data_IF_040550300629
#
_entry.id   IF_040550300629
#
_cell.length_a   1.000
_cell.length_b   1.000
_cell.length_c   1.000
_cell.angle_alpha   90.00
_cell.angle_beta   90.00
_cell.angle_gamma   90.00
#
_symmetry.space_group_name_H-M   'P 1'
#
loop_
_entity.id
_entity.type
_entity.pdbx_description
1 polymer ?
#
# COMPACT_ATOMS: atom_id res chain seq x y z
N UNK A 1 -15.69 -23.70 -0.28
CA UNK A 1 -15.72 -22.91 0.55
C UNK A 1 -14.57 -22.96 1.68
N UNK A 2 -13.81 -21.55 1.06
CA UNK A 2 -12.18 -21.62 1.31
C UNK A 2 -11.58 -19.99 1.27
N UNK A 3 -12.34 -19.32 1.09
CA UNK A 3 -12.22 -17.32 0.81
C UNK A 3 -12.46 -16.69 1.93
N UNK A 4 -12.95 -17.35 2.82
CA UNK A 4 -13.03 -16.55 4.33
C UNK A 4 -11.50 -16.77 5.11
N UNK A 5 -11.14 -17.96 5.34
CA UNK A 5 -9.96 -18.20 6.13
C UNK A 5 -8.60 -17.56 5.15
N UNK A 6 -8.76 -17.71 4.25
CA UNK A 6 -7.44 -17.24 3.86
C UNK A 6 -7.39 -15.43 3.78
N UNK A 7 -8.30 -14.62 3.88
CA UNK A 7 -8.35 -13.52 4.06
C UNK A 7 -8.21 -12.71 5.51
N UNK A 8 -8.28 -13.53 6.31
CA UNK A 8 -7.95 -12.94 7.76
C UNK A 8 -6.28 -13.24 8.07
N UNK A 9 -5.77 -14.30 7.29
CA UNK A 9 -4.22 -14.60 7.46
C UNK A 9 -3.37 -13.17 6.74
N UNK A 10 -3.69 -12.78 5.34
CA UNK A 10 -3.33 -11.85 5.39
C UNK A 10 -3.38 -10.23 5.87
N UNK A 11 -4.80 -9.80 6.21
CA UNK A 11 -4.91 -9.18 7.66
C UNK A 11 -3.99 -9.38 8.84
N UNK A 12 -4.29 -10.66 9.18
CA UNK A 12 -3.36 -10.73 10.45
C UNK A 12 -2.21 -10.18 10.36
N UNK A 13 -1.44 -11.01 9.12
CA UNK A 13 0.07 -10.85 8.90
C UNK A 13 0.16 -9.12 8.38
N UNK A 14 -0.38 -8.66 7.84
CA UNK A 14 -0.67 -6.74 7.97
C UNK A 14 -0.48 -6.29 9.47
N UNK A 15 -1.15 -6.59 10.15
CA UNK A 15 -1.47 -6.18 11.51
C UNK A 15 -0.04 -6.49 12.29
N UNK A 16 0.57 -7.39 11.83
CA UNK A 16 1.50 -8.03 12.97
C UNK A 16 2.61 -7.44 12.17
N UNK A 17 2.92 -7.34 11.16
CA UNK A 17 3.77 -6.42 10.14
C UNK A 17 4.46 -5.31 10.69
N UNK A 18 3.07 -4.59 11.19
CA UNK A 18 2.71 -3.16 11.58
C UNK A 18 3.26 -2.80 12.77
N UNK A 19 2.83 -4.14 13.88
CA UNK A 19 3.37 -3.97 15.17
C UNK A 19 4.65 -4.34 15.36
N UNK A 20 5.20 -4.40 14.72
CA UNK A 20 6.71 -5.24 14.67
C UNK A 20 7.06 -4.64 13.85
N UNK A 21 6.88 -2.99 13.51
CA UNK A 21 7.78 -2.17 12.95
C UNK A 21 8.00 -2.30 11.73
N UNK A 22 7.88 -4.16 11.13
CA UNK A 22 8.90 -4.43 9.86
C UNK A 22 8.63 -2.95 8.59
N UNK A 23 7.87 -1.86 8.72
CA UNK A 23 7.20 -0.82 7.81
C UNK A 23 7.74 0.16 8.97
N UNK A 24 8.28 1.40 8.13
CA UNK A 24 7.95 2.73 8.20
C UNK A 24 6.83 3.31 8.05
N UNK A 25 6.49 4.24 9.02
CA UNK A 25 5.63 5.00 8.80
C UNK A 25 6.06 6.33 7.90
N UNK A 26 5.14 6.86 7.17
CA UNK A 26 5.70 8.26 6.56
C UNK A 26 3.89 9.05 6.58
N UNK A 27 4.45 10.47 6.86
CA UNK A 27 3.12 11.00 6.92
C UNK A 27 2.77 11.78 5.49
N UNK A 28 1.81 12.44 5.05
CA UNK A 28 1.73 12.52 3.69
C UNK A 28 2.58 14.06 3.62
N UNK A 29 3.19 14.87 3.94
CA UNK A 29 4.09 15.96 4.25
C UNK A 29 5.42 15.50 3.74
N UNK A 30 5.40 14.23 3.47
CA UNK A 30 7.08 13.62 3.32
C UNK A 30 7.04 13.70 1.44
N UNK A 31 6.10 14.14 1.14
CA UNK A 31 5.61 13.42 -0.05
C UNK A 31 5.03 14.96 -1.26
N UNK A 32 5.71 15.21 -2.29
CA UNK A 32 5.61 16.43 -2.91
C UNK A 32 5.13 16.37 -4.18
N UNK A 33 4.66 17.29 -4.88
CA UNK A 33 4.40 16.89 -6.49
C UNK A 33 3.67 15.59 -7.03
N UNK A 34 2.64 15.62 -6.51
CA UNK A 34 1.57 13.85 -6.45
C UNK A 34 0.95 13.96 -7.42
N UNK A 35 1.44 13.14 -8.64
CA UNK A 35 0.96 13.29 -9.97
C UNK A 35 0.26 11.83 -10.48
N UNK A 36 -1.16 11.78 -10.61
CA UNK A 36 -1.62 10.48 -10.71
C UNK A 36 -0.70 9.81 -12.29
N UNK A 37 -0.43 8.65 -12.15
CA UNK A 37 0.32 8.54 -13.68
C UNK A 37 -0.37 7.27 -14.52
N UNK A 38 -1.42 6.42 -13.39
CA UNK A 38 -1.75 5.57 -13.62
C UNK A 38 -3.14 5.08 -12.87
N UNK A 39 -3.93 4.12 -13.50
CA UNK A 39 -4.83 3.53 -13.07
C UNK A 39 -5.22 2.35 -12.89
N UNK A 40 -5.35 1.23 -12.18
CA UNK A 40 -5.31 -0.37 -12.47
C UNK A 40 -6.49 -0.92 -11.39
N UNK A 41 -6.90 -2.06 -11.72
CA UNK A 41 -7.92 -2.69 -11.30
C UNK A 41 -7.96 -2.51 -9.82
N UNK A 42 -6.77 -2.23 -8.67
CA UNK A 42 -6.99 -2.45 -7.49
C UNK A 42 -6.60 -1.03 -6.92
N UNK A 43 -7.07 -0.20 -7.84
CA UNK A 43 -6.09 0.99 -7.14
C UNK A 43 -5.81 1.97 -8.19
N UNK A 44 -5.36 3.30 -8.08
CA UNK A 44 -4.58 4.46 -8.44
C UNK A 44 -3.13 3.91 -8.05
N UNK A 45 -2.14 4.63 -9.07
CA UNK A 45 -0.93 4.88 -8.78
C UNK A 45 -0.16 6.26 -8.98
N UNK A 46 0.55 7.05 -8.25
CA UNK A 46 1.17 8.23 -8.39
C UNK A 46 2.55 8.32 -8.25
N UNK A 47 3.12 9.34 -8.94
CA UNK A 47 4.56 9.12 -8.83
C UNK A 47 4.37 10.67 -7.70
N UNK A 48 5.61 10.60 -6.85
CA UNK A 48 5.65 11.53 -5.81
C UNK A 48 7.26 11.74 -5.85
N UNK A 49 7.31 12.79 -5.56
CA UNK A 49 9.20 13.46 -5.20
C UNK A 49 8.80 13.32 -3.56
N UNK A 50 9.91 12.30 -3.43
CA UNK A 50 10.54 12.49 -1.52
C UNK A 50 11.08 13.74 -0.95
N UNK A 51 10.71 13.94 0.23
CA UNK A 51 11.23 14.86 0.82
C UNK A 51 12.42 15.14 0.87
N UNK A 52 13.47 16.30 0.74
CA UNK A 52 14.85 16.54 0.95
C UNK A 52 15.10 15.60 0.13
N UNK A 53 14.84 15.03 -1.14
CA UNK A 53 15.50 14.44 -1.98
C UNK A 53 14.92 14.69 -3.35
N UNK A 54 15.89 14.25 -4.51
CA UNK A 54 15.58 14.29 -5.99
C UNK A 54 15.07 13.03 -6.50
N UNK A 55 14.60 12.01 -6.03
CA UNK A 55 13.92 10.93 -6.26
C UNK A 55 12.37 11.00 -6.24
N UNK A 56 12.03 10.49 -6.86
CA UNK A 56 10.44 10.00 -7.35
C UNK A 56 10.36 8.35 -7.01
N UNK A 57 8.97 8.40 -6.22
CA UNK A 57 8.34 7.19 -5.64
C UNK A 57 7.30 7.02 -6.16
N UNK A 58 6.99 5.78 -6.56
CA UNK A 58 5.10 5.37 -6.82
C UNK A 58 4.41 5.22 -5.40
N UNK A 59 3.33 6.12 -5.37
CA UNK A 59 2.48 5.76 -4.29
C UNK A 59 1.29 4.93 -4.95
N UNK A 60 1.30 4.47 -4.36
CA UNK A 60 -0.24 3.59 -4.74
C UNK A 60 -1.36 3.35 -3.77
N UNK A 61 -2.15 3.85 -4.30
CA UNK A 61 -3.97 3.80 -3.27
C UNK A 61 -4.78 3.12 -3.98
N UNK A 62 -4.99 2.35 -2.68
CA UNK A 62 -6.03 0.92 -3.06
C UNK A 62 -7.56 1.90 -2.72
N UNK A 63 -9.02 0.98 -3.75
CA UNK A 63 -10.09 1.72 -3.61
C UNK A 63 -10.82 1.31 -2.50
N UNK A 64 -10.77 -0.19 -2.28
CA UNK A 64 -11.14 -0.45 -0.79
C UNK A 64 -10.28 -1.06 -0.14
N UNK A 65 -10.65 -1.16 1.27
CA UNK A 65 -9.89 -2.02 2.04
C UNK A 65 -10.68 -3.42 2.38
N UNK A 66 -10.37 -4.69 1.92
CA UNK A 66 -10.85 -6.05 1.95
C UNK A 66 -10.34 -6.48 1.72
N UNK A 67 -11.04 -8.09 1.75
CA UNK A 67 -9.88 -9.10 1.90
C UNK A 67 -9.30 -9.64 0.74
N UNK A 68 -9.83 -8.82 -0.64
CA UNK A 68 -9.03 -8.87 -1.72
C UNK A 68 -7.73 -8.10 -1.91
N UNK A 69 -7.89 -7.20 -1.57
CA UNK A 69 -6.98 -6.00 -1.54
C UNK A 69 -5.69 -6.39 -0.36
N UNK A 70 -6.26 -6.94 0.57
CA UNK A 70 -5.32 -7.12 1.52
C UNK A 70 -3.87 -8.49 1.19
N UNK A 71 -4.61 -9.74 0.06
CA UNK A 71 -4.24 -10.38 -0.41
C UNK A 71 -2.96 -9.41 -1.12
N UNK A 72 -3.70 -8.87 -2.45
CA UNK A 72 -3.02 -7.78 -3.24
C UNK A 72 -1.83 -7.54 -2.49
N UNK A 73 -1.88 -6.44 -1.36
CA UNK A 73 -0.91 -6.15 -0.46
C UNK A 73 0.11 -7.43 -0.15
N UNK A 74 -0.36 -8.10 0.14
CA UNK A 74 1.18 -9.08 0.86
C UNK A 74 1.80 -9.67 -0.39
N UNK A 75 1.31 -10.03 -1.98
CA UNK A 75 1.67 -10.53 -3.15
C UNK A 75 2.67 -9.20 -3.37
N UNK A 76 2.53 -7.76 -3.21
CA UNK A 76 3.74 -6.68 -3.70
C UNK A 76 4.50 -6.62 -2.55
N UNK A 77 4.81 -7.15 -1.89
CA UNK A 77 5.90 -6.86 -0.82
C UNK A 77 6.44 -7.98 -0.74
#
# INVERSE_FOLDING_TARGET
>A
MQTTKNANECINWIEESISREYYRFYEQEYFSNVQRIGTGGFGKVYRANWKNSDQYLALKSFFNLDDVTAKEIVHEV
#
